data_IF_212347200304
#
_entry.id   IF_212347200304
#
_cell.length_a   1.000
_cell.length_b   1.000
_cell.length_c   1.000
_cell.angle_alpha   90.00
_cell.angle_beta   90.00
_cell.angle_gamma   90.00
#
_symmetry.space_group_name_H-M   'P 1'
#
loop_
_entity.id
_entity.type
_entity.pdbx_description
1 polymer ?
#
# COMPACT_ATOMS: atom_id res chain seq x y z
N UNK A 1 3.60 20.79 -59.67
CA UNK A 1 2.91 21.85 -58.53
C UNK A 1 2.25 21.14 -57.62
N UNK A 2 2.61 21.39 -56.46
CA UNK A 2 1.85 20.86 -54.84
C UNK A 2 3.09 19.89 -54.87
N UNK A 3 4.20 20.06 -53.64
CA UNK A 3 4.33 19.17 -52.63
C UNK A 3 3.59 18.87 -51.28
N UNK A 4 2.92 17.85 -51.03
CA UNK A 4 2.69 17.89 -50.09
C UNK A 4 3.72 17.57 -48.33
N UNK A 5 3.56 18.65 -48.30
CA UNK A 5 4.77 18.46 -47.09
C UNK A 5 4.22 17.43 -46.11
N UNK A 6 4.84 16.20 -45.78
CA UNK A 6 4.65 16.02 -44.89
C UNK A 6 4.64 16.39 -43.64
N UNK A 7 3.04 17.07 -42.91
CA UNK A 7 3.52 17.88 -41.71
C UNK A 7 4.34 16.95 -40.87
N UNK A 8 5.45 17.89 -39.95
CA UNK A 8 5.51 17.34 -38.86
C UNK A 8 5.44 16.29 -37.56
N UNK A 9 4.02 16.41 -37.99
CA UNK A 9 2.76 15.49 -36.87
C UNK A 9 3.03 14.41 -37.29
N UNK A 10 2.64 14.20 -38.43
CA UNK A 10 2.40 12.53 -39.62
C UNK A 10 3.44 11.97 -39.38
N UNK A 11 4.94 12.27 -39.40
CA UNK A 11 6.45 11.85 -39.06
C UNK A 11 6.42 11.76 -38.23
N UNK A 12 6.06 12.37 -36.67
CA UNK A 12 6.16 12.29 -35.39
C UNK A 12 5.30 11.13 -34.59
N UNK A 13 3.59 10.85 -35.44
CA UNK A 13 2.74 9.81 -35.33
C UNK A 13 3.27 8.68 -35.86
N UNK A 14 4.06 8.58 -37.33
CA UNK A 14 4.43 7.29 -37.44
C UNK A 14 5.99 6.96 -36.78
N UNK A 15 6.47 7.59 -36.31
CA UNK A 15 7.68 7.57 -35.60
C UNK A 15 7.18 7.34 -34.49
N UNK A 16 6.01 7.25 -33.64
CA UNK A 16 5.94 7.19 -32.41
C UNK A 16 5.01 5.32 -32.80
N UNK A 17 4.75 5.13 -33.48
CA UNK A 17 3.82 4.10 -34.20
C UNK A 17 4.98 2.51 -34.17
N UNK A 18 5.74 3.03 -35.28
CA UNK A 18 6.99 1.50 -35.77
C UNK A 18 8.10 1.57 -34.53
N UNK A 19 8.26 2.38 -33.34
CA UNK A 19 9.81 2.13 -33.03
C UNK A 19 9.51 1.67 -31.23
N UNK A 20 8.89 0.97 -31.22
CA UNK A 20 8.61 0.66 -29.67
C UNK A 20 9.16 -0.87 -29.81
N UNK A 21 9.73 -1.49 -30.63
CA UNK A 21 10.02 -2.93 -30.76
C UNK A 21 11.77 -2.79 -30.57
N UNK A 22 12.16 -1.56 -31.10
CA UNK A 22 13.15 -1.65 -31.50
C UNK A 22 14.92 -0.58 -30.33
N UNK A 23 13.84 -0.23 -29.78
CA UNK A 23 15.11 1.15 -29.46
C UNK A 23 15.62 0.47 -27.74
N UNK A 24 15.41 -0.34 -26.74
CA UNK A 24 15.70 -1.47 -26.30
C UNK A 24 16.41 -2.49 -27.18
N UNK A 25 18.15 -2.14 -26.59
CA UNK A 25 18.91 -3.14 -26.58
C UNK A 25 19.11 -4.14 -25.40
N UNK A 26 19.61 -5.54 -25.83
CA UNK A 26 20.28 -6.43 -24.84
C UNK A 26 20.74 -5.71 -23.69
N UNK A 27 21.52 -5.09 -24.06
CA UNK A 27 22.86 -4.11 -23.43
C UNK A 27 22.13 -2.68 -22.34
N UNK A 28 20.86 -2.65 -22.99
CA UNK A 28 20.27 -1.41 -22.17
C UNK A 28 19.11 -2.08 -21.11
N UNK A 29 18.89 -3.21 -21.74
CA UNK A 29 17.95 -3.76 -20.69
C UNK A 29 18.85 -4.13 -19.31
N UNK A 30 19.71 -4.85 -19.74
CA UNK A 30 20.77 -5.00 -18.72
C UNK A 30 20.89 -3.74 -17.65
N UNK A 31 21.70 -2.97 -18.45
CA UNK A 31 22.10 -1.35 -17.91
C UNK A 31 20.94 -0.90 -16.77
N UNK A 32 19.64 -0.85 -17.57
CA UNK A 32 18.65 -0.97 -16.80
C UNK A 32 18.57 -1.54 -15.32
N UNK A 33 18.60 -2.87 -15.60
CA UNK A 33 18.54 -4.06 -14.38
C UNK A 33 19.48 -3.29 -13.36
N UNK A 34 20.83 -3.07 -13.74
CA UNK A 34 21.88 -3.00 -13.08
C UNK A 34 21.58 -1.35 -12.15
N UNK A 35 21.22 -0.42 -12.87
CA UNK A 35 20.65 0.98 -11.94
C UNK A 35 19.74 0.71 -11.20
N UNK A 36 18.98 -0.23 -11.31
CA UNK A 36 17.97 -0.36 -10.70
C UNK A 36 18.52 -1.31 -9.24
N UNK A 37 18.78 -2.18 -9.31
CA UNK A 37 19.56 -3.25 -8.22
C UNK A 37 20.43 -2.10 -7.40
N UNK A 38 21.25 -0.85 -8.11
CA UNK A 38 21.94 -0.14 -7.32
C UNK A 38 21.18 1.04 -6.50
N UNK A 39 19.22 1.00 -6.79
CA UNK A 39 19.01 2.17 -6.79
C UNK A 39 17.40 1.42 -5.09
N UNK A 40 17.30 0.22 -5.25
CA UNK A 40 16.90 -0.64 -4.56
C UNK A 40 17.87 -1.23 -2.85
N UNK A 41 17.84 0.21 -1.83
CA UNK A 41 18.45 -0.71 -0.74
C UNK A 41 17.88 -1.93 -0.61
N UNK A 42 18.86 -3.05 -0.15
CA UNK A 42 18.92 -4.41 -0.12
C UNK A 42 17.82 -5.14 1.11
N UNK A 43 16.99 -4.01 1.47
CA UNK A 43 16.13 -4.51 2.69
C UNK A 43 14.46 -4.25 2.53
N UNK A 44 14.28 -4.07 0.96
CA UNK A 44 12.87 -3.64 0.30
C UNK A 44 11.89 -4.90 0.94
N UNK A 45 11.33 -5.27 2.27
CA UNK A 45 10.61 -5.70 2.45
C UNK A 45 8.82 -5.00 2.33
N UNK A 46 8.57 -3.78 1.60
CA UNK A 46 7.55 -3.35 1.33
C UNK A 46 7.03 -3.84 -0.12
N UNK A 47 5.60 -3.66 -0.37
CA UNK A 47 5.03 -4.04 -1.28
C UNK A 47 5.62 -3.59 -3.09
N UNK A 48 5.83 -4.62 -3.59
CA UNK A 48 5.83 -4.04 -4.86
C UNK A 48 6.04 -2.81 -5.89
N UNK A 49 4.28 -2.26 -5.07
CA UNK A 49 3.79 -1.15 -5.59
C UNK A 49 4.47 0.22 -5.08
N UNK A 50 4.90 0.18 -3.45
CA UNK A 50 5.67 0.93 -2.96
C UNK A 50 6.55 0.87 -3.42
N UNK A 51 7.29 -0.31 -3.42
CA UNK A 51 8.78 0.25 -3.79
C UNK A 51 8.70 0.60 -4.94
N UNK A 52 8.04 0.45 -6.05
CA UNK A 52 8.01 0.77 -7.33
C UNK A 52 8.31 2.62 -7.26
N UNK A 53 7.10 3.02 -6.25
CA UNK A 53 6.87 4.74 -5.91
C UNK A 53 7.49 5.09 -5.52
N UNK A 54 9.20 4.44 -4.68
CA UNK A 54 9.72 5.17 -4.22
C UNK A 54 11.29 5.49 -4.66
N UNK A 55 11.45 4.83 -6.06
CA UNK A 55 12.50 4.87 -6.83
C UNK A 55 12.46 6.04 -7.34
N UNK A 56 13.37 6.63 -7.12
CA UNK A 56 14.26 7.76 -8.27
C UNK A 56 14.08 7.31 -9.54
N UNK A 57 13.48 7.68 -10.44
CA UNK A 57 13.37 7.62 -11.60
C UNK A 57 14.52 8.07 -12.48
N UNK A 58 14.19 9.39 -12.01
CA UNK A 58 15.29 10.17 -12.52
C UNK A 58 16.98 9.82 -12.43
N UNK A 59 17.42 9.76 -11.04
CA UNK A 59 18.36 8.79 -10.79
C UNK A 59 18.79 6.98 -11.83
N UNK A 60 17.43 6.85 -11.94
CA UNK A 60 17.77 5.37 -12.78
C UNK A 60 17.88 5.66 -14.56
N UNK A 61 17.67 6.82 -14.94
CA UNK A 61 17.85 7.55 -16.40
C UNK A 61 19.05 7.08 -16.63
N UNK A 62 19.09 6.46 -17.71
CA UNK A 62 20.81 6.84 -18.01
C UNK A 62 21.08 6.72 -19.83
N UNK A 63 21.87 7.12 -20.14
CA UNK A 63 22.20 7.52 -21.81
C UNK A 63 21.27 8.27 -22.53
N UNK A 64 20.24 7.76 -23.42
CA UNK A 64 19.14 8.42 -24.04
C UNK A 64 17.88 8.14 -23.64
N UNK A 65 17.89 7.56 -22.65
CA UNK A 65 16.54 6.96 -22.19
C UNK A 65 16.07 7.79 -20.20
N UNK A 66 15.17 8.71 -20.49
CA UNK A 66 14.57 9.17 -19.25
C UNK A 66 13.91 8.28 -18.61
N UNK A 67 13.90 8.76 -17.18
CA UNK A 67 13.40 8.08 -16.00
C UNK A 67 12.10 7.71 -16.53
N UNK A 68 11.06 8.42 -17.45
CA UNK A 68 10.36 7.42 -17.73
C UNK A 68 10.00 6.69 -18.76
N UNK A 69 10.94 6.97 -19.63
CA UNK A 69 11.45 5.25 -20.51
C UNK A 69 11.98 4.00 -19.85
N UNK A 70 12.45 4.58 -18.80
CA UNK A 70 13.01 3.49 -18.02
C UNK A 70 11.94 2.74 -16.98
N UNK A 71 11.28 3.61 -16.33
CA UNK A 71 9.95 3.26 -15.58
C UNK A 71 8.45 2.37 -16.44
N UNK A 72 8.80 2.53 -17.97
CA UNK A 72 7.74 1.98 -18.73
C UNK A 72 8.46 0.70 -19.12
N UNK A 73 9.74 0.36 -19.28
CA UNK A 73 10.34 -0.44 -19.93
C UNK A 73 10.65 -1.28 -18.64
N UNK A 74 10.65 -1.16 -17.23
CA UNK A 74 10.37 -2.04 -16.26
C UNK A 74 9.38 -2.52 -15.96
N UNK A 75 8.26 -1.40 -16.33
CA UNK A 75 6.64 -2.77 -16.05
C UNK A 75 6.59 -3.24 -17.00
N UNK A 76 7.11 -3.42 -18.23
CA UNK A 76 7.25 -4.15 -19.36
C UNK A 76 7.94 -5.57 -18.83
N UNK A 77 9.17 -5.62 -18.16
CA UNK A 77 9.83 -6.43 -18.05
C UNK A 77 8.90 -7.25 -16.62
N UNK A 78 8.52 -6.39 -15.39
CA UNK A 78 7.93 -6.84 -14.41
C UNK A 78 6.77 -7.12 -14.84
N UNK A 79 6.06 -7.11 -15.49
CA UNK A 79 4.58 -7.26 -15.92
C UNK A 79 5.12 -8.56 -16.60
N UNK A 80 5.86 -9.04 -17.59
CA UNK A 80 6.27 -10.58 -18.17
C UNK A 80 6.75 -11.50 -17.03
N UNK A 81 7.60 -11.07 -16.24
CA UNK A 81 8.19 -11.87 -15.08
C UNK A 81 7.16 -12.54 -14.09
N UNK A 82 5.82 -11.24 -13.61
CA UNK A 82 4.70 -11.91 -13.20
C UNK A 82 3.81 -12.72 -13.64
N UNK A 83 3.90 -12.60 -15.03
CA UNK A 83 3.10 -13.55 -16.31
C UNK A 83 3.48 -15.19 -15.84
N UNK A 84 5.16 -15.22 -15.98
CA UNK A 84 5.39 -16.52 -15.59
C UNK A 84 5.84 -17.18 -14.33
N UNK A 85 4.42 -17.64 -13.68
CA UNK A 85 4.14 -18.15 -11.95
C UNK A 85 3.83 -19.55 -12.57
N UNK A 86 4.48 -20.14 -11.69
CA UNK A 86 3.89 -21.67 -11.67
C UNK A 86 2.45 -22.00 -11.35
N UNK A 87 1.97 -22.64 -11.56
CA UNK A 87 0.74 -22.79 -11.14
C UNK A 87 0.42 -23.32 -9.83
N UNK A 88 1.74 -23.93 -8.87
CA UNK A 88 1.69 -24.33 -7.69
C UNK A 88 1.48 -22.74 -6.73
N UNK A 89 2.77 -21.70 -7.53
CA UNK A 89 2.84 -20.87 -6.76
C UNK A 89 1.69 -19.90 -6.76
N UNK A 90 0.48 -19.72 -8.06
CA UNK A 90 -1.02 -19.37 -8.17
C UNK A 90 -1.60 -19.65 -7.07
N UNK A 91 -1.62 -20.52 -6.81
CA UNK A 91 -2.78 -21.69 -6.23
C UNK A 91 -2.67 -21.11 -4.62
N UNK A 92 -1.06 -21.14 -4.23
CA UNK A 92 -0.67 -21.04 -3.35
C UNK A 92 -1.00 -19.37 -2.65
N UNK A 93 -1.07 -18.44 -3.13
CA UNK A 93 -1.18 -17.20 -3.33
C UNK A 93 -2.98 -16.93 -3.13
N UNK A 94 -3.24 -18.02 -4.10
CA UNK A 94 -4.82 -17.49 -4.02
C UNK A 94 -5.40 -17.96 -2.90
N UNK A 95 -4.91 -19.18 -2.24
CA UNK A 95 -4.95 -19.98 -0.86
C UNK A 95 -4.93 -18.85 0.07
N UNK A 96 -3.57 -18.15 -0.09
CA UNK A 96 -3.27 -16.88 1.28
C UNK A 96 -4.39 -15.82 0.67
N UNK A 97 -4.65 -15.45 0.05
CA UNK A 97 -5.61 -14.18 -0.14
C UNK A 97 -7.53 -14.93 0.02
N UNK A 98 -7.43 -16.15 -0.25
CA UNK A 98 -8.26 -16.59 0.17
C UNK A 98 -8.39 -16.84 1.95
N UNK A 99 -7.69 -17.16 2.22
CA UNK A 99 -7.45 -17.09 3.97
C UNK A 99 -7.26 -15.74 5.00
N UNK A 100 -6.56 -14.89 4.15
CA UNK A 100 -6.40 -13.48 4.34
C UNK A 100 -7.97 -13.03 4.63
N UNK A 101 -8.43 -12.63 3.37
CA UNK A 101 -10.26 -12.55 3.17
C UNK A 101 -10.78 -13.38 4.11
N UNK A 102 -10.78 -14.16 4.62
CA UNK A 102 -11.47 -15.48 5.43
C UNK A 102 -11.01 -14.76 6.64
N UNK A 103 -9.86 -14.40 7.06
CA UNK A 103 -9.36 -14.37 8.09
C UNK A 103 -9.78 -12.57 8.45
N UNK A 104 -9.94 -11.53 7.30
CA UNK A 104 -10.58 -10.45 7.90
C UNK A 104 -12.06 -10.55 8.52
N UNK A 105 -12.73 -11.41 7.71
CA UNK A 105 -14.33 -12.01 8.35
C UNK A 105 -13.95 -13.21 9.70
N UNK A 106 -12.93 -13.26 9.83
CA UNK A 106 -12.97 -14.79 11.03
C UNK A 106 -11.77 -14.48 11.73
N UNK A 107 -11.06 -12.71 11.70
CA UNK A 107 -10.59 -12.45 13.20
C UNK A 107 -11.53 -12.30 14.00
N UNK A 108 -12.78 -12.20 13.86
CA UNK A 108 -13.64 -12.58 14.62
C UNK A 108 -13.60 -14.01 15.29
N UNK A 109 -13.24 -15.02 14.67
CA UNK A 109 -13.36 -16.43 15.46
C UNK A 109 -12.17 -17.84 14.88
N UNK A 110 -10.87 -16.90 14.81
CA UNK A 110 -10.30 -17.58 14.99
C UNK A 110 -9.31 -17.89 15.92
N UNK A 111 -9.33 -19.65 17.03
CA UNK A 111 -9.29 -19.13 18.36
C UNK A 111 -7.85 -19.03 18.87
N UNK A 112 -6.66 -19.33 17.69
CA UNK A 112 -5.10 -19.63 18.76
C UNK A 112 -4.51 -17.77 18.70
N UNK A 113 -5.48 -16.50 18.46
CA UNK A 113 -4.61 -15.54 18.24
C UNK A 113 -5.09 -15.08 19.65
N UNK A 114 -4.01 -14.32 20.35
CA UNK A 114 -4.41 -13.75 21.58
C UNK A 114 -5.21 -12.28 21.26
N UNK A 115 -6.57 -12.26 21.57
CA UNK A 115 -7.34 -10.90 21.57
C UNK A 115 -6.69 -10.07 22.19
N UNK A 116 -6.64 -8.89 21.64
CA UNK A 116 -6.23 -7.48 21.62
C UNK A 116 -6.72 -7.68 22.84
N UNK A 117 -5.69 -7.08 23.88
CA UNK A 117 -5.71 -6.98 25.60
C UNK A 117 -6.32 -5.00 25.30
N UNK A 118 -7.47 -5.30 26.87
CA UNK A 118 -8.39 -4.24 26.55
C UNK A 118 -7.81 -3.12 27.16
N UNK A 119 -7.91 -2.13 26.25
CA UNK A 119 -7.87 -0.78 26.37
C UNK A 119 -8.05 -0.59 28.07
N UNK A 120 -7.48 0.58 28.30
CA UNK A 120 -7.86 0.94 29.96
C UNK A 120 -9.21 1.79 30.03
N UNK A 121 -9.76 2.20 28.85
CA UNK A 121 -10.95 2.84 28.63
C UNK A 121 -11.83 1.89 28.40
N UNK A 122 -11.82 0.61 27.95
CA UNK A 122 -12.50 -0.62 27.63
C UNK A 122 -12.87 -1.29 29.01
N UNK A 123 -11.82 -1.35 29.81
CA UNK A 123 -11.68 -1.97 31.46
C UNK A 123 -12.71 -0.79 32.39
N UNK A 124 -12.50 0.30 31.96
CA UNK A 124 -13.85 1.47 32.52
C UNK A 124 -14.54 1.40 31.91
N UNK A 125 -15.30 1.67 30.97
CA UNK A 125 -16.21 1.26 30.54
C UNK A 125 -17.09 0.06 30.89
N UNK A 126 -16.48 -1.47 30.63
CA UNK A 126 -16.91 -2.12 31.04
C UNK A 126 -17.65 -2.18 32.24
N UNK A 127 -16.70 -1.95 33.16
CA UNK A 127 -17.15 -1.67 34.71
C UNK A 127 -18.10 -0.78 35.12
N UNK A 128 -18.13 0.52 34.70
CA UNK A 128 -18.80 1.41 34.65
C UNK A 128 -20.20 1.71 34.42
N UNK A 129 -20.25 0.90 32.84
CA UNK A 129 -21.43 0.76 31.56
C UNK A 129 -22.73 0.16 32.27
N UNK A 130 -22.64 -0.45 33.42
CA UNK A 130 -24.03 -1.01 34.27
C UNK A 130 -24.44 -0.12 35.06
N UNK A 131 -23.71 0.63 35.85
CA UNK A 131 -24.44 1.71 36.77
C UNK A 131 -24.40 2.97 35.90
N UNK A 132 -23.79 3.41 35.04
CA UNK A 132 -24.59 4.25 33.98
C UNK A 132 -25.68 3.94 33.03
N UNK A 133 -26.17 3.00 32.65
CA UNK A 133 -27.11 2.69 32.16
C UNK A 133 -28.35 2.43 32.87
N UNK A 134 -28.19 1.94 34.62
CA UNK A 134 -29.24 2.82 35.67
C UNK A 134 -29.44 3.56 35.89
N UNK A 135 -28.73 4.51 35.61
CA UNK A 135 -28.95 6.04 35.97
C UNK A 135 -29.35 6.79 34.54
N UNK A 136 -29.05 6.40 33.47
CA UNK A 136 -29.57 6.71 32.17
C UNK A 136 -30.56 5.66 31.48
N UNK A 137 -31.45 5.27 31.76
CA UNK A 137 -32.16 4.41 31.24
C UNK A 137 -32.92 4.82 29.73
N UNK A 138 -32.67 6.14 29.58
CA UNK A 138 -33.17 6.63 28.05
C UNK A 138 -32.76 6.58 27.56
N UNK A 139 -31.16 6.80 27.47
CA UNK A 139 -29.76 6.88 27.16
C UNK A 139 -29.66 6.12 25.46
N UNK A 140 -29.39 6.22 24.22
CA UNK A 140 -28.97 5.61 23.72
C UNK A 140 -27.65 4.73 23.92
N UNK A 141 -26.91 3.39 23.41
CA UNK A 141 -25.38 2.78 23.71
C UNK A 141 -24.75 3.78 23.39
N UNK A 142 -25.00 4.52 22.02
CA UNK A 142 -24.43 5.74 21.45
C UNK A 142 -24.17 6.70 22.73
N UNK A 143 -25.06 7.37 22.78
CA UNK A 143 -24.79 8.39 23.90
C UNK A 143 -24.23 8.03 25.13
N UNK A 144 -24.50 7.10 25.53
CA UNK A 144 -23.64 6.42 27.17
C UNK A 144 -22.53 5.98 26.84
N UNK A 145 -21.65 5.94 25.75
CA UNK A 145 -20.33 5.75 25.38
C UNK A 145 -19.77 7.34 24.86
N UNK A 146 -20.70 8.41 25.02
CA UNK A 146 -19.99 9.72 25.20
C UNK A 146 -19.80 10.06 26.44
N UNK A 147 -21.03 10.07 26.89
CA UNK A 147 -20.56 10.20 28.98
C UNK A 147 -19.75 9.58 29.48
N UNK A 148 -19.35 8.31 29.01
CA UNK A 148 -18.16 7.29 29.36
C UNK A 148 -16.90 8.18 29.01
N UNK A 149 -16.89 8.22 27.84
CA UNK A 149 -16.05 9.15 27.10
C UNK A 149 -15.37 10.28 27.60
N UNK A 150 -16.55 10.99 28.00
CA UNK A 150 -16.04 11.99 28.76
C UNK A 150 -15.49 12.01 30.12
N UNK A 151 -16.20 11.23 30.82
CA UNK A 151 -15.94 11.30 32.27
C UNK A 151 -14.83 10.25 32.28
N UNK A 152 -14.02 9.47 31.59
CA UNK A 152 -12.95 9.14 31.41
C UNK A 152 -11.84 9.98 31.20
N UNK A 153 -12.06 10.89 30.03
CA UNK A 153 -10.82 11.88 29.72
C UNK A 153 -10.80 12.56 30.91
N UNK A 154 -12.06 12.84 31.92
CA UNK A 154 -12.00 14.02 32.78
C UNK A 154 -10.47 13.13 33.93
N UNK A 155 -11.25 12.19 34.00
CA UNK A 155 -10.20 11.16 35.12
C UNK A 155 -9.02 11.15 34.43
N UNK A 156 -8.52 10.93 33.51
CA UNK A 156 -7.27 11.11 32.89
C UNK A 156 -6.58 12.07 33.06
N UNK A 157 -7.23 13.55 33.16
CA UNK A 157 -6.88 15.11 32.99
C UNK A 157 -6.70 15.18 34.47
N UNK A 158 -6.78 14.41 35.49
CA UNK A 158 -7.10 14.67 36.70
C UNK A 158 -5.53 14.28 37.08
N UNK A 159 -5.27 12.93 36.85
CA UNK A 159 -3.71 12.03 37.01
C UNK A 159 -2.77 12.95 36.24
N UNK A 160 -2.96 13.81 35.57
CA UNK A 160 -1.98 15.04 34.84
C UNK A 160 -1.73 15.79 36.33
N UNK A 161 -2.71 16.63 36.66
CA UNK A 161 -2.73 17.60 37.09
C UNK A 161 -2.57 16.82 38.88
N UNK A 162 -2.76 15.85 39.20
CA UNK A 162 -2.33 15.12 40.66
C UNK A 162 -1.06 15.17 40.57
N UNK A 163 -0.06 14.53 39.25
CA UNK A 163 1.16 14.18 39.73
C UNK A 163 2.34 15.20 38.97
N UNK A 164 1.70 16.40 39.03
CA UNK A 164 2.92 17.28 39.26
C UNK A 164 3.05 17.46 41.38
N UNK A 165 4.69 17.33 41.86
CA UNK A 165 4.94 17.00 43.05
C UNK A 165 4.33 18.46 43.88
#
# INVERSE_FOLDING_TARGET
THGEIFTDTEVKLAMASLDNKSLWSEIDILKLLECMKKNITSDDSRDFKASQADLDWNNIAFGRFSGEMCKQKWMEISCKLRKFRTLTELVLEAKELWTRAHKNNTIKHNPDRPKRPLTAYLRFYREHRAKYCQMYPRYTNAQLTKVLAEEYRQLSIVWVEGSLP
#
